data_IF_699961116294
#
_entry.id   IF_699961116294
#
_cell.length_a   1.000
_cell.length_b   1.000
_cell.length_c   1.000
_cell.angle_alpha   90.00
_cell.angle_beta   90.00
_cell.angle_gamma   90.00
#
_symmetry.space_group_name_H-M   'P 1'
#
loop_
_entity.id
_entity.type
_entity.pdbx_description
1 polymer ?
#
# COMPACT_ATOMS: atom_id res chain seq x y z
N UNK A 1 -3.00 -10.53 -79.19
CA UNK A 1 -3.22 -9.82 -78.23
C UNK A 1 -4.57 -10.70 -77.43
N UNK A 2 -3.79 -10.94 -76.62
CA UNK A 2 -4.26 -10.40 -75.04
C UNK A 2 -5.57 -10.58 -74.56
N UNK A 3 -6.00 -11.31 -74.29
CA UNK A 3 -7.57 -11.22 -72.91
C UNK A 3 -6.96 -12.25 -72.02
N UNK A 4 -6.86 -10.75 -70.94
CA UNK A 4 -6.86 -10.85 -69.42
C UNK A 4 -7.58 -11.79 -68.44
N UNK A 5 -6.38 -12.82 -68.18
CA UNK A 5 -6.98 -13.56 -66.85
C UNK A 5 -6.62 -12.42 -65.75
N UNK A 6 -7.91 -12.62 -64.89
CA UNK A 6 -8.23 -11.82 -63.73
C UNK A 6 -7.85 -12.89 -62.37
N UNK A 7 -6.37 -12.79 -62.24
CA UNK A 7 -5.95 -13.27 -60.81
C UNK A 7 -6.87 -12.94 -59.99
N UNK A 8 -7.76 -14.07 -59.00
CA UNK A 8 -7.96 -13.55 -57.80
C UNK A 8 -7.17 -13.66 -56.45
N UNK A 9 -7.15 -12.74 -55.98
CA UNK A 9 -6.62 -11.68 -54.65
C UNK A 9 -6.51 -13.25 -53.72
N UNK A 10 -4.95 -13.77 -53.82
CA UNK A 10 -4.52 -14.48 -52.49
C UNK A 10 -5.02 -14.57 -51.27
N UNK A 11 -6.14 -15.77 -50.25
CA UNK A 11 -6.37 -15.83 -49.49
C UNK A 11 -5.53 -14.81 -48.42
N UNK A 12 -6.17 -13.79 -47.61
CA UNK A 12 -5.13 -13.42 -46.52
C UNK A 12 -5.00 -14.67 -45.41
N UNK A 13 -3.78 -14.32 -44.83
CA UNK A 13 -3.59 -15.83 -44.04
C UNK A 13 -4.41 -15.24 -42.82
N UNK A 14 -4.90 -16.26 -42.19
CA UNK A 14 -5.89 -16.54 -40.89
C UNK A 14 -5.27 -16.28 -39.97
N UNK A 15 -5.43 -14.87 -38.96
CA UNK A 15 -4.87 -14.59 -37.69
C UNK A 15 -4.61 -16.12 -37.25
N UNK A 16 -3.48 -15.98 -36.51
CA UNK A 16 -2.62 -17.20 -35.19
C UNK A 16 -4.06 -17.27 -34.06
N UNK A 17 -3.94 -18.72 -34.16
CA UNK A 17 -5.24 -18.25 -32.73
C UNK A 17 -4.81 -18.30 -31.90
N UNK A 18 -5.65 -17.63 -30.99
CA UNK A 18 -5.67 -17.34 -29.59
C UNK A 18 -4.47 -17.81 -28.84
N UNK A 19 -3.21 -17.06 -27.99
CA UNK A 19 -2.46 -18.12 -27.15
C UNK A 19 -3.32 -18.18 -26.14
N UNK A 20 -3.35 -19.25 -25.33
CA UNK A 20 -3.61 -20.12 -24.10
C UNK A 20 -3.30 -19.48 -22.81
N UNK A 21 -4.04 -19.12 -21.97
CA UNK A 21 -3.68 -18.89 -20.59
C UNK A 21 -2.41 -19.51 -20.14
N UNK A 22 -2.38 -20.86 -20.06
CA UNK A 22 -1.67 -21.71 -19.56
C UNK A 22 -0.03 -21.72 -20.48
N UNK A 23 0.05 -21.01 -21.80
CA UNK A 23 1.11 -20.50 -22.70
C UNK A 23 1.52 -19.24 -21.92
N UNK A 24 1.00 -18.24 -21.33
CA UNK A 24 1.49 -16.82 -21.31
C UNK A 24 1.59 -16.86 -19.28
N UNK A 25 0.93 -17.73 -19.13
CA UNK A 25 0.92 -17.42 -17.19
C UNK A 25 1.95 -18.55 -17.17
N UNK A 26 3.57 -18.16 -16.08
CA UNK A 26 4.20 -18.66 -15.37
C UNK A 26 3.45 -19.99 -14.74
N UNK A 27 3.66 -21.26 -14.58
CA UNK A 27 3.25 -22.23 -13.78
C UNK A 27 1.71 -22.28 -13.43
N UNK A 28 0.70 -21.55 -14.47
CA UNK A 28 -0.42 -21.78 -14.20
C UNK A 28 -0.78 -23.59 -13.97
N UNK A 29 -0.45 -24.45 -14.45
CA UNK A 29 -0.90 -25.87 -14.77
C UNK A 29 -0.09 -26.39 -13.29
N UNK A 30 0.65 -26.05 -12.56
CA UNK A 30 1.01 -26.20 -11.31
C UNK A 30 0.17 -25.86 -10.42
N UNK A 31 -0.23 -24.39 -10.35
CA UNK A 31 -0.76 -24.01 -9.66
C UNK A 31 -2.44 -24.21 -9.76
N UNK A 32 -2.86 -24.87 -10.75
CA UNK A 32 -4.25 -25.18 -11.03
C UNK A 32 -4.83 -26.56 -10.01
N UNK A 33 -3.49 -27.90 -10.65
CA UNK A 33 -3.36 -28.93 -10.12
C UNK A 33 -2.95 -28.42 -8.06
N UNK A 34 -2.13 -28.02 -7.92
CA UNK A 34 -1.82 -27.59 -6.86
C UNK A 34 -3.37 -27.03 -5.97
N UNK A 35 -4.37 -26.29 -6.63
CA UNK A 35 -5.48 -25.74 -5.67
C UNK A 35 -6.56 -26.85 -5.87
N UNK A 36 -6.54 -27.77 -6.64
CA UNK A 36 -7.44 -29.10 -6.66
C UNK A 36 -7.00 -29.85 -5.45
N UNK A 37 -5.34 -29.57 -5.19
CA UNK A 37 -5.47 -30.38 -4.10
C UNK A 37 -5.74 -29.66 -2.54
N UNK A 38 -5.78 -28.62 -2.81
CA UNK A 38 -6.27 -27.95 -1.85
C UNK A 38 -7.47 -27.98 -1.47
N UNK A 39 -8.34 -28.24 -2.57
CA UNK A 39 -9.41 -28.07 -2.39
C UNK A 39 -10.32 -29.58 -1.81
N UNK A 40 -9.63 -30.38 -2.09
CA UNK A 40 -9.81 -31.69 -1.02
C UNK A 40 -9.55 -32.00 0.11
N UNK A 41 -8.66 -31.05 1.24
CA UNK A 41 -8.06 -31.24 2.03
C UNK A 41 -8.91 -29.82 2.52
N UNK A 42 -10.40 -28.90 2.00
CA UNK A 42 -11.02 -28.36 3.10
C UNK A 42 -11.45 -28.89 4.33
N UNK A 43 -11.01 -27.65 5.05
CA UNK A 43 -10.97 -27.98 6.42
C UNK A 43 -9.74 -28.32 6.79
N UNK A 44 -8.85 -28.76 6.64
CA UNK A 44 -7.83 -28.65 7.08
C UNK A 44 -7.64 -27.69 8.13
N UNK A 45 -6.57 -27.70 9.23
CA UNK A 45 -5.78 -26.52 10.00
C UNK A 45 -4.44 -26.85 10.09
N UNK A 46 -4.04 -27.84 9.58
CA UNK A 46 -2.64 -28.33 9.46
C UNK A 46 -1.59 -27.03 8.92
N UNK A 47 -0.54 -27.27 9.70
CA UNK A 47 0.69 -25.82 9.16
C UNK A 47 1.00 -25.95 7.78
N UNK A 48 1.28 -27.09 7.01
CA UNK A 48 1.76 -27.37 5.62
C UNK A 48 0.27 -26.99 4.87
N UNK A 49 -0.75 -27.02 5.53
CA UNK A 49 -2.08 -26.25 4.73
C UNK A 49 -2.09 -25.07 4.87
N UNK A 50 -1.81 -24.40 5.63
CA UNK A 50 -1.81 -23.08 6.01
C UNK A 50 -0.93 -22.55 5.54
N UNK A 51 0.67 -22.95 5.26
CA UNK A 51 1.50 -22.58 4.19
C UNK A 51 1.16 -22.63 2.61
N UNK A 52 0.54 -23.62 2.20
CA UNK A 52 -0.37 -23.68 0.85
C UNK A 52 -1.26 -22.85 0.61
N UNK A 53 -2.03 -22.40 1.46
CA UNK A 53 -2.87 -21.13 1.27
C UNK A 53 -1.82 -19.81 1.25
N UNK A 54 -1.38 -20.04 2.09
CA UNK A 54 0.08 -18.52 1.88
C UNK A 54 0.46 -18.38 0.72
N UNK A 55 0.55 -19.60 0.23
CA UNK A 55 1.65 -19.92 -0.97
C UNK A 55 0.50 -19.16 -2.29
N UNK A 56 -0.17 -20.03 -2.02
CA UNK A 56 -1.56 -19.48 -3.23
C UNK A 56 -2.31 -18.26 -3.22
N UNK A 57 -1.81 -17.48 -2.13
CA UNK A 57 -2.36 -15.95 -2.08
C UNK A 57 -1.24 -15.96 -3.05
N UNK A 58 0.00 -15.32 -2.72
CA UNK A 58 1.12 -15.27 -3.18
C UNK A 58 1.16 -15.57 -5.02
N UNK A 59 0.59 -16.63 -4.99
CA UNK A 59 0.58 -16.62 -6.80
C UNK A 59 -0.15 -15.70 -7.04
N UNK A 60 -1.64 -15.70 -6.85
CA UNK A 60 -2.73 -14.69 -7.26
C UNK A 60 -1.99 -13.10 -6.92
N UNK A 61 -1.45 -13.19 -6.14
CA UNK A 61 -0.91 -11.47 -5.64
C UNK A 61 0.10 -11.40 -7.08
N UNK A 62 0.84 -12.14 -7.53
CA UNK A 62 1.51 -11.98 -8.49
C UNK A 62 1.11 -12.05 -9.81
N UNK A 63 -0.28 -12.49 -10.11
CA UNK A 63 -1.09 -12.07 -11.26
C UNK A 63 -2.33 -10.79 -11.03
N UNK A 64 -1.92 -10.16 -10.37
CA UNK A 64 -2.82 -9.01 -9.41
C UNK A 64 -4.05 -9.27 -9.33
N UNK A 65 -4.55 -10.51 -8.97
CA UNK A 65 -5.48 -11.09 -8.71
C UNK A 65 -6.29 -11.17 -7.24
N UNK A 66 -5.89 -9.67 -6.42
CA UNK A 66 -6.38 -9.44 -5.44
C UNK A 66 -7.53 -10.31 -4.61
N UNK A 67 -8.74 -10.06 -5.50
CA UNK A 67 -9.85 -10.81 -4.27
C UNK A 67 -9.61 -12.11 -4.44
N UNK A 68 -9.30 -13.30 -5.95
CA UNK A 68 -8.90 -14.32 -4.86
C UNK A 68 -7.16 -14.77 -4.18
N UNK A 69 -6.80 -13.84 -3.98
CA UNK A 69 -5.21 -13.79 -3.28
C UNK A 69 -5.63 -13.65 -1.86
N UNK A 70 -7.34 -12.78 -1.55
CA UNK A 70 -7.87 -12.10 -0.25
C UNK A 70 -8.27 -13.37 0.35
N UNK A 71 -8.79 -14.12 -0.76
CA UNK A 71 -9.68 -15.57 -0.32
C UNK A 71 -8.71 -16.56 0.59
N UNK A 72 -7.91 -16.98 0.08
CA UNK A 72 -6.90 -17.53 0.13
C UNK A 72 -5.79 -17.27 1.54
N UNK A 73 -5.39 -16.20 1.66
CA UNK A 73 -5.00 -15.78 3.02
C UNK A 73 -5.86 -15.04 3.91
N UNK A 74 -7.44 -15.19 3.92
CA UNK A 74 -8.39 -14.94 4.75
C UNK A 74 -8.71 -16.49 5.59
N UNK A 75 -8.83 -17.14 4.90
CA UNK A 75 -8.13 -18.37 5.66
C UNK A 75 -7.53 -19.16 6.22
N UNK A 76 -6.37 -19.35 6.20
CA UNK A 76 -4.58 -18.90 6.30
C UNK A 76 -4.98 -18.45 7.52
N UNK A 77 -5.37 -16.84 7.97
CA UNK A 77 -5.18 -16.06 8.97
C UNK A 77 -6.16 -17.18 9.67
N UNK A 78 -7.54 -17.36 9.75
CA UNK A 78 -8.25 -18.43 10.70
C UNK A 78 -7.80 -19.53 10.99
N UNK A 79 -7.29 -20.64 9.94
CA UNK A 79 -7.10 -21.33 10.28
C UNK A 79 -5.09 -21.19 11.07
N UNK A 80 -4.16 -20.39 10.89
CA UNK A 80 -3.38 -20.02 11.93
C UNK A 80 -3.21 -19.42 13.30
N UNK A 81 -4.86 -18.89 13.55
CA UNK A 81 -5.25 -18.51 14.68
C UNK A 81 -5.30 -19.94 15.63
N UNK A 82 -6.62 -20.96 14.88
CA UNK A 82 -7.23 -22.23 15.51
C UNK A 82 -6.29 -22.93 16.07
N UNK A 83 -4.66 -23.36 14.57
CA UNK A 83 -3.22 -23.56 15.13
C UNK A 83 -2.56 -23.41 16.17
N UNK A 84 -2.63 -22.34 16.57
CA UNK A 84 -2.12 -21.47 17.63
C UNK A 84 -2.71 -21.56 19.16
N UNK A 85 -4.16 -21.54 18.97
CA UNK A 85 -5.06 -21.18 19.77
C UNK A 85 -3.88 -22.54 21.48
N UNK A 86 -3.48 -23.54 21.12
CA UNK A 86 -3.01 -24.60 22.25
C UNK A 86 -2.13 -23.80 22.93
N UNK A 87 -1.25 -23.14 22.21
CA UNK A 87 0.37 -22.30 22.79
C UNK A 87 -0.20 -20.53 22.50
N UNK A 88 -0.94 -20.07 22.65
CA UNK A 88 -1.14 -19.05 22.83
C UNK A 88 -0.76 -18.11 24.09
N UNK A 89 -1.53 -18.64 25.46
CA UNK A 89 -0.92 -17.97 26.73
C UNK A 89 0.52 -18.45 27.03
N UNK A 90 0.84 -19.13 26.53
CA UNK A 90 2.58 -19.86 26.79
C UNK A 90 3.40 -18.74 26.02
N UNK A 91 3.04 -18.63 24.78
CA UNK A 91 3.53 -17.51 24.15
C UNK A 91 3.46 -16.08 24.47
N UNK A 92 2.63 -15.56 25.06
CA UNK A 92 2.10 -14.53 25.47
C UNK A 92 2.92 -14.43 27.07
N UNK A 93 2.91 -15.08 27.56
CA UNK A 93 3.81 -14.92 28.98
C UNK A 93 5.42 -14.84 28.44
N UNK A 94 5.43 -15.56 27.59
CA UNK A 94 7.08 -15.28 27.31
C UNK A 94 7.01 -13.89 26.26
N UNK A 95 5.97 -13.56 25.44
CA UNK A 95 6.01 -12.18 25.12
C UNK A 95 6.28 -11.23 25.95
N UNK A 96 5.04 -11.39 27.20
CA UNK A 96 5.31 -10.05 28.34
C UNK A 96 6.60 -10.06 29.11
N UNK A 97 7.22 -11.19 29.31
CA UNK A 97 9.00 -11.53 29.67
C UNK A 97 9.84 -10.83 29.05
N UNK A 98 9.66 -11.07 27.80
CA UNK A 98 10.47 -10.21 26.77
C UNK A 98 10.56 -8.48 26.94
N UNK A 99 9.14 -8.10 27.39
CA UNK A 99 8.73 -6.66 27.46
C UNK A 99 8.75 -5.97 28.97
N UNK A 100 10.03 -6.75 29.99
CA UNK A 100 9.92 -6.83 31.15
C UNK A 100 8.45 -6.44 31.92
N UNK A 101 7.31 -7.45 31.82
CA UNK A 101 6.07 -7.36 32.59
C UNK A 101 6.32 -8.42 33.54
N UNK A 102 5.79 -8.25 35.07
CA UNK A 102 5.88 -8.93 35.87
C UNK A 102 4.99 -9.85 35.60
N UNK A 103 5.50 -11.32 35.33
CA UNK A 103 4.75 -12.34 35.39
C UNK A 103 4.34 -13.09 37.07
N UNK A 104 2.88 -13.54 36.89
CA UNK A 104 2.86 -14.53 38.28
C UNK A 104 3.77 -15.61 38.22
N UNK A 105 4.39 -16.03 39.14
CA UNK A 105 5.68 -17.24 38.90
C UNK A 105 4.84 -18.37 39.31
N UNK A 106 3.71 -18.70 39.25
CA UNK A 106 3.31 -19.94 39.81
C UNK A 106 3.12 -20.69 38.99
N UNK A 107 3.55 -20.97 37.87
CA UNK A 107 3.52 -21.83 37.13
C UNK A 107 5.32 -22.35 36.35
N UNK A 108 6.01 -22.97 37.45
CA UNK A 108 7.53 -23.60 36.87
C UNK A 108 6.78 -25.03 36.02
N UNK A 109 7.04 -25.00 34.81
CA UNK A 109 7.22 -26.36 33.84
C UNK A 109 8.28 -26.79 34.07
N UNK A 110 8.41 -28.46 34.56
CA UNK A 110 9.57 -28.98 34.37
C UNK A 110 9.97 -29.55 32.90
N UNK A 111 10.49 -28.42 32.02
CA UNK A 111 10.56 -29.05 30.58
C UNK A 111 11.67 -29.57 30.62
N UNK A 112 12.04 -30.92 29.73
CA UNK A 112 13.12 -31.31 29.24
C UNK A 112 13.89 -30.54 28.45
N UNK A 113 15.09 -30.13 28.56
CA UNK A 113 15.73 -29.30 27.18
C UNK A 113 15.40 -29.74 25.47
N UNK A 114 15.57 -31.31 25.45
CA UNK A 114 14.91 -31.14 24.26
C UNK A 114 13.54 -30.91 23.60
N UNK A 115 12.68 -31.74 24.63
CA UNK A 115 11.45 -30.80 24.15
C UNK A 115 10.82 -29.25 24.45
N UNK A 116 12.22 -28.84 24.82
CA UNK A 116 12.03 -27.51 24.72
C UNK A 116 12.68 -26.84 23.70
N UNK A 117 13.36 -27.23 22.83
CA UNK A 117 14.17 -27.07 21.65
C UNK A 117 13.43 -27.10 20.40
N UNK A 118 12.82 -28.40 20.34
CA UNK A 118 11.82 -28.72 19.37
C UNK A 118 11.04 -28.32 19.14
N UNK A 119 10.07 -27.57 20.72
CA UNK A 119 8.94 -26.93 20.85
C UNK A 119 9.18 -25.46 20.42
N UNK A 120 10.06 -24.68 20.83
CA UNK A 120 10.90 -23.79 20.30
C UNK A 120 10.67 -23.52 18.30
N UNK A 121 11.55 -24.43 17.98
CA UNK A 121 11.20 -24.34 16.57
C UNK A 121 10.00 -25.01 15.78
N UNK A 122 9.26 -25.31 16.52
CA UNK A 122 7.85 -25.57 16.10
C UNK A 122 6.72 -23.73 15.91
N UNK A 123 7.21 -23.63 17.44
CA UNK A 123 6.87 -22.17 18.06
C UNK A 123 6.86 -21.18 17.02
N UNK A 124 8.24 -21.25 16.56
CA UNK A 124 8.77 -19.94 15.31
C UNK A 124 7.98 -20.26 14.15
N UNK A 125 7.84 -21.30 13.13
CA UNK A 125 7.27 -21.85 12.31
C UNK A 125 5.72 -21.71 12.52
N UNK A 126 4.92 -21.73 13.69
CA UNK A 126 4.08 -20.74 13.79
C UNK A 126 3.68 -19.38 13.66
N UNK A 127 4.55 -18.65 14.60
CA UNK A 127 4.77 -17.62 14.28
C UNK A 127 5.03 -16.84 12.93
N UNK A 128 5.88 -17.47 12.20
CA UNK A 128 6.31 -16.75 10.98
C UNK A 128 5.23 -17.27 10.24
N UNK A 129 4.33 -17.70 10.03
CA UNK A 129 3.06 -18.35 9.42
C UNK A 129 2.27 -17.49 9.91
N UNK A 130 1.48 -16.89 11.51
CA UNK A 130 0.64 -15.69 11.62
C UNK A 130 1.43 -14.52 11.35
N UNK A 131 2.64 -14.20 11.63
CA UNK A 131 2.91 -12.51 10.84
C UNK A 131 3.59 -12.39 9.49
N UNK A 132 3.41 -13.32 8.64
CA UNK A 132 3.15 -13.57 6.88
C UNK A 132 1.79 -13.52 6.60
N UNK A 133 0.58 -14.15 7.43
CA UNK A 133 -0.77 -13.94 7.55
C UNK A 133 -1.26 -12.18 7.59
N UNK A 134 -0.57 -11.84 9.03
CA UNK A 134 -0.77 -10.66 9.29
C UNK A 134 -0.21 -9.57 7.72
N UNK A 135 1.05 -9.56 7.66
CA UNK A 135 1.25 -8.95 6.70
C UNK A 135 0.46 -8.95 5.60
N UNK A 136 0.05 -10.15 4.89
CA UNK A 136 -0.25 -10.32 3.67
C UNK A 136 -1.61 -9.66 3.71
N UNK A 137 -2.79 -9.77 4.63
CA UNK A 137 -3.90 -9.90 5.06
C UNK A 137 -4.19 -8.14 5.00
N UNK A 138 -3.16 -7.16 5.88
CA UNK A 138 -3.12 -5.84 6.34
C UNK A 138 -2.50 -4.93 4.55
N UNK A 139 -2.33 -5.71 4.06
CA UNK A 139 -1.74 -4.99 2.90
C UNK A 139 -2.47 -5.01 1.79
N UNK A 140 -3.48 -6.20 1.92
CA UNK A 140 -4.57 -6.39 0.13
C UNK A 140 -5.92 -5.44 0.99
N UNK A 141 -5.82 -5.18 2.81
CA UNK A 141 -7.45 -4.90 3.30
C UNK A 141 -6.83 -3.26 3.59
N UNK A 142 -5.38 -2.56 2.81
CA UNK A 142 -5.34 -1.08 2.61
C UNK A 142 -5.99 -1.07 1.40
N UNK A 143 -6.36 -1.75 0.43
CA UNK A 143 -6.58 -1.26 -0.84
C UNK A 143 -7.49 -1.65 -1.07
N UNK A 144 -8.26 -2.84 -0.51
CA UNK A 144 -9.77 -3.45 -0.81
C UNK A 144 -10.22 -2.82 0.73
N UNK A 145 -11.77 -2.80 0.41
CA UNK A 145 -12.85 -2.36 1.49
C UNK A 145 -13.48 -4.12 1.35
N UNK A 146 -12.61 -4.83 1.86
CA UNK A 146 -13.55 -6.34 2.50
C UNK A 146 -13.27 -6.94 4.03
N UNK A 147 -14.00 -7.96 4.10
CA UNK A 147 -13.98 -8.30 5.79
C UNK A 147 -13.03 -8.72 5.89
N UNK A 148 -12.45 -8.61 7.26
CA UNK A 148 -11.51 -8.68 7.41
C UNK A 148 -11.50 -10.05 8.42
N UNK A 149 -10.00 -10.92 8.60
CA UNK A 149 -10.40 -12.36 9.39
C UNK A 149 -10.11 -11.86 11.08
N UNK A 150 -10.15 -11.13 11.55
CA UNK A 150 -9.97 -10.51 12.64
C UNK A 150 -8.22 -10.76 13.48
N UNK A 151 -7.22 -11.48 12.41
CA UNK A 151 -5.91 -11.83 13.10
C UNK A 151 -5.43 -10.32 13.69
N UNK A 152 -5.43 -9.09 13.30
CA UNK A 152 -5.02 -8.23 13.74
C UNK A 152 -5.08 -7.90 15.52
N UNK A 153 -5.66 -8.56 15.40
CA UNK A 153 -6.31 -8.39 17.12
C UNK A 153 -5.69 -9.07 18.10
N UNK A 154 -4.38 -10.38 17.71
CA UNK A 154 -3.58 -10.78 17.93
C UNK A 154 -1.90 -10.42 18.13
N UNK A 155 -2.08 -9.03 17.73
CA UNK A 155 -0.91 -8.62 17.16
C UNK A 155 0.06 -8.10 18.18
N UNK A 156 -0.49 -7.63 19.34
CA UNK A 156 0.11 -7.47 20.75
C UNK A 156 0.45 -8.31 21.55
N UNK A 157 -0.29 -9.23 21.32
CA UNK A 157 -0.25 -10.75 22.28
C UNK A 157 0.53 -11.41 22.57
N UNK A 158 1.05 -11.70 20.49
CA UNK A 158 2.60 -12.59 20.36
C UNK A 158 3.40 -12.21 19.84
N UNK A 159 4.59 -12.78 20.52
CA UNK A 159 6.31 -12.49 20.11
C UNK A 159 6.39 -12.26 18.53
N UNK A 160 7.19 -11.98 18.25
CA UNK A 160 8.04 -11.76 16.67
C UNK A 160 8.92 -13.10 16.74
N UNK A 161 9.02 -13.66 15.57
CA UNK A 161 9.92 -14.74 15.33
C UNK A 161 11.50 -14.85 15.95
N UNK A 162 11.75 -15.15 16.22
CA UNK A 162 12.88 -15.39 16.95
C UNK A 162 13.87 -15.57 15.79
N UNK A 163 14.77 -14.49 15.71
CA UNK A 163 15.92 -14.24 14.74
C UNK A 163 16.78 -15.16 14.91
N UNK A 164 17.32 -15.72 15.62
CA UNK A 164 18.13 -16.85 16.08
C UNK A 164 17.87 -18.50 15.61
N UNK A 165 16.49 -18.41 16.08
CA UNK A 165 16.18 -19.38 15.69
C UNK A 165 15.91 -19.83 13.90
N UNK A 166 15.20 -18.58 13.68
CA UNK A 166 14.87 -18.61 11.70
C UNK A 166 16.40 -19.24 11.70
N UNK A 167 17.70 -18.57 11.83
CA UNK A 167 18.69 -18.90 11.17
C UNK A 167 19.57 -19.89 11.76
N UNK A 168 19.57 -20.28 12.68
CA UNK A 168 20.25 -21.47 13.23
C UNK A 168 19.25 -23.00 13.20
N UNK A 169 17.96 -23.00 13.09
CA UNK A 169 17.16 -24.40 13.33
C UNK A 169 16.31 -24.07 12.17
N UNK A 170 15.98 -23.08 11.44
CA UNK A 170 14.83 -22.76 10.42
C UNK A 170 15.69 -22.96 8.91
N UNK A 171 17.02 -22.68 9.13
CA UNK A 171 17.40 -22.53 8.24
C UNK A 171 17.70 -21.79 6.82
N UNK A 172 16.98 -20.14 7.73
CA UNK A 172 17.15 -19.15 6.92
C UNK A 172 18.00 -18.09 6.83
N UNK A 173 18.13 -17.87 5.33
CA UNK A 173 19.78 -17.35 5.29
C UNK A 173 19.42 -16.04 6.29
N UNK A 174 20.76 -15.02 6.30
CA UNK A 174 20.67 -14.16 7.29
C UNK A 174 20.35 -13.18 6.67
N UNK A 175 20.45 -12.94 5.34
CA UNK A 175 19.49 -12.01 4.19
C UNK A 175 18.12 -11.71 4.42
N UNK A 176 17.38 -13.21 4.02
CA UNK A 176 15.87 -13.14 4.77
C UNK A 176 15.38 -12.89 5.94
N UNK A 177 16.09 -13.68 7.14
CA UNK A 177 15.75 -13.76 8.50
C UNK A 177 15.95 -11.78 8.84
N UNK A 178 16.99 -11.16 8.33
CA UNK A 178 17.14 -9.70 8.68
C UNK A 178 16.17 -8.85 7.84
N UNK A 179 15.72 -9.21 6.67
CA UNK A 179 14.46 -8.68 5.99
C UNK A 179 13.31 -8.82 6.56
N UNK A 180 13.02 -9.92 7.00
CA UNK A 180 11.64 -10.59 7.36
C UNK A 180 11.67 -9.78 8.78
N UNK A 181 12.60 -9.90 9.58
CA UNK A 181 12.54 -8.98 10.55
C UNK A 181 12.23 -7.27 10.75
N UNK A 182 12.95 -6.66 9.71
CA UNK A 182 12.72 -5.29 9.80
C UNK A 182 11.34 -4.98 9.09
N UNK A 183 11.28 -5.86 8.09
CA UNK A 183 9.70 -5.87 7.60
C UNK A 183 8.53 -5.73 8.26
N UNK A 184 8.49 -6.51 9.31
CA UNK A 184 7.66 -6.84 10.67
C UNK A 184 7.97 -5.42 10.85
N UNK A 185 9.16 -4.87 11.65
CA UNK A 185 9.32 -3.98 11.95
C UNK A 185 8.58 -2.41 11.48
N UNK A 186 8.64 -2.09 10.55
CA UNK A 186 8.29 -1.51 9.54
C UNK A 186 6.65 -1.42 9.43
N UNK A 187 6.12 -2.42 9.25
CA UNK A 187 4.88 -2.59 9.26
C UNK A 187 4.06 -2.08 10.58
N UNK A 188 4.44 -2.59 11.70
CA UNK A 188 3.88 -2.10 13.17
C UNK A 188 3.99 -0.51 13.30
N UNK A 189 5.31 0.19 12.79
CA UNK A 189 5.39 1.51 12.86
C UNK A 189 4.14 2.11 11.70
N UNK A 190 4.48 1.59 10.30
CA UNK A 190 2.94 2.06 9.52
C UNK A 190 1.87 2.16 9.78
N UNK A 191 1.64 1.31 10.58
CA UNK A 191 0.26 0.89 11.30
C UNK A 191 -0.18 1.86 12.41
N UNK A 192 0.92 2.36 13.38
CA UNK A 192 1.15 3.32 14.27
C UNK A 192 0.69 5.05 14.14
N UNK A 193 1.72 5.05 12.85
CA UNK A 193 1.55 6.29 12.35
C UNK A 193 0.30 6.37 11.34
N UNK A 194 0.13 5.30 10.77
CA UNK A 194 -1.21 5.77 10.09
C UNK A 194 -2.54 5.95 10.95
N UNK A 195 -2.54 5.10 12.45
CA UNK A 195 -3.92 5.46 13.51
C UNK A 195 -3.45 6.56 13.81
N UNK A 196 -2.37 6.82 14.59
CA UNK A 196 -2.19 7.84 14.91
C UNK A 196 -2.44 9.64 13.85
N UNK A 197 -2.66 9.58 13.07
CA UNK A 197 -2.53 10.54 11.80
C UNK A 197 -3.73 10.72 10.80
N UNK A 198 -4.77 9.07 11.21
CA UNK A 198 -5.81 9.47 10.07
C UNK A 198 -7.17 8.34 10.66
N UNK A 199 -6.89 8.85 12.31
CA UNK A 199 -7.98 8.15 13.05
C UNK A 199 -9.48 8.79 12.80
N UNK A 200 -10.27 8.21 12.60
CA UNK A 200 -11.64 9.30 11.93
C UNK A 200 -12.33 9.60 13.38
N UNK A 201 -12.30 8.86 14.40
CA UNK A 201 -12.43 9.66 15.63
C UNK A 201 -12.13 10.24 16.72
N UNK A 202 -10.58 10.25 15.97
CA UNK A 202 -9.61 11.37 16.82
C UNK A 202 -8.71 11.65 16.04
N UNK A 203 -9.12 13.28 15.84
CA UNK A 203 -8.09 14.05 14.71
C UNK A 203 -7.40 15.01 16.03
N UNK A 204 -6.27 14.86 15.63
CA UNK A 204 -5.11 15.31 16.05
C UNK A 204 -4.91 16.77 15.96
N UNK A 205 -4.71 17.49 17.24
CA UNK A 205 -4.81 19.24 16.80
C UNK A 205 -3.00 19.43 16.10
N UNK A 206 -3.04 20.77 15.81
CA UNK A 206 -1.88 21.06 15.03
C UNK A 206 -0.50 20.92 15.76
N UNK A 207 -0.42 20.93 17.47
CA UNK A 207 0.55 20.91 18.13
C UNK A 207 0.87 19.13 18.26
N UNK A 208 -0.20 18.19 18.20
CA UNK A 208 -0.34 16.43 18.47
C UNK A 208 0.47 16.54 17.66
N UNK A 209 -0.36 17.13 16.04
CA UNK A 209 -0.07 16.60 14.38
C UNK A 209 1.69 16.68 14.55
N UNK A 210 2.27 18.52 15.52
CA UNK A 210 3.92 18.53 14.97
C UNK A 210 4.19 17.03 16.14
N UNK A 211 4.37 16.85 17.22
CA UNK A 211 4.63 15.88 18.23
C UNK A 211 4.90 14.77 17.24
N UNK A 212 3.78 13.93 16.85
CA UNK A 212 3.49 12.63 16.51
C UNK A 212 4.87 12.45 14.71
N UNK A 213 4.56 13.94 14.39
CA UNK A 213 5.82 14.23 13.01
C UNK A 213 7.28 14.12 13.63
N UNK A 214 7.28 14.82 14.54
CA UNK A 214 8.56 14.87 15.16
C UNK A 214 8.97 13.57 15.80
N UNK A 215 8.09 12.71 16.39
CA UNK A 215 8.56 11.19 16.71
C UNK A 215 8.71 10.16 15.59
N UNK A 216 8.01 10.64 14.09
CA UNK A 216 8.28 9.86 13.07
C UNK A 216 9.48 10.19 12.59
N UNK A 217 9.90 11.15 12.46
CA UNK A 217 11.17 11.69 12.01
C UNK A 217 12.14 11.11 12.78
N UNK A 218 12.08 11.30 14.13
CA UNK A 218 13.32 10.48 14.96
C UNK A 218 13.31 9.05 14.94
N UNK A 219 12.31 8.80 14.44
CA UNK A 219 12.67 7.39 14.22
C UNK A 219 12.58 6.43 12.90
N UNK A 220 12.38 7.34 11.74
CA UNK A 220 12.56 6.70 10.33
C UNK A 220 13.76 7.59 10.25
N UNK A 221 14.34 8.18 10.52
CA UNK A 221 15.75 9.24 10.22
C UNK A 221 16.67 8.77 10.77
N UNK A 222 16.68 9.02 12.40
CA UNK A 222 17.50 8.78 13.22
C UNK A 222 17.98 7.70 14.11
N UNK A 223 16.87 7.07 14.10
CA UNK A 223 16.87 5.64 14.58
C UNK A 223 16.65 4.38 13.32
N UNK A 224 17.16 4.94 12.38
CA UNK A 224 16.27 3.76 11.46
C UNK A 224 17.99 2.72 11.01
N UNK A 225 19.06 3.38 11.31
CA UNK A 225 20.27 1.88 11.57
C UNK A 225 19.92 1.18 12.88
N UNK A 226 19.05 1.25 13.63
CA UNK A 226 18.94 0.47 14.79
C UNK A 226 18.37 -0.60 14.15
N UNK A 227 17.43 -0.62 13.29
CA UNK A 227 16.30 -1.90 13.00
C UNK A 227 16.26 -2.07 11.65
N UNK A 228 17.42 -1.77 10.92
CA UNK A 228 17.48 -1.77 9.35
C UNK A 228 18.40 -3.07 9.54
N UNK A 229 19.40 -3.21 10.29
CA UNK A 229 20.41 -3.60 10.06
C UNK A 229 21.72 -3.79 9.12
N UNK A 230 21.91 -4.83 8.46
CA UNK A 230 22.01 -4.70 6.94
C UNK A 230 21.64 -4.16 5.69
N UNK A 231 20.76 -3.55 6.38
CA UNK A 231 19.71 -3.14 5.09
C UNK A 231 19.71 -1.49 4.96
N UNK A 232 20.66 -1.29 6.28
CA UNK A 232 20.68 0.38 5.86
C UNK A 232 20.86 0.73 4.71
N UNK A 233 20.68 2.54 4.74
CA UNK A 233 21.09 2.83 2.98
C UNK A 233 20.74 4.39 3.40
N UNK A 234 21.28 5.12 2.49
CA UNK A 234 21.46 6.78 2.46
C UNK A 234 20.36 7.01 1.86
N UNK A 235 19.47 8.38 2.15
CA UNK A 235 18.68 8.74 0.96
C UNK A 235 18.90 9.27 -0.37
N UNK A 236 20.21 9.43 -0.42
CA UNK A 236 20.99 9.67 -1.74
C UNK A 236 21.31 8.03 -2.38
N UNK A 237 21.32 7.52 -1.66
CA UNK A 237 21.35 6.03 -2.91
C UNK A 237 20.53 5.66 -4.11
N UNK A 238 21.03 4.87 -4.86
CA UNK A 238 20.67 5.15 -6.52
C UNK A 238 19.57 3.45 -5.69
N UNK A 239 18.58 3.65 -6.13
CA UNK A 239 17.57 2.08 -6.30
C UNK A 239 18.50 0.83 -6.62
N UNK A 240 17.81 0.28 -5.68
CA UNK A 240 18.47 -0.63 -5.15
C UNK A 240 18.66 -1.58 -5.76
N UNK A 241 19.88 -3.03 -6.54
CA UNK A 241 19.71 -3.55 -6.97
C UNK A 241 19.02 -5.38 -7.16
N UNK A 242 18.42 -5.60 -5.73
CA UNK A 242 18.15 -7.08 -5.24
C UNK A 242 17.00 -6.50 -4.42
N UNK A 243 15.98 -7.29 -4.88
CA UNK A 243 14.52 -7.15 -3.58
C UNK A 243 14.53 -7.28 -2.71
N UNK A 244 15.64 -7.56 -1.83
CA UNK A 244 15.10 -7.46 -0.28
C UNK A 244 15.28 -6.38 -0.22
N UNK A 245 16.33 -5.19 -0.50
CA UNK A 245 16.86 -3.88 -0.10
C UNK A 245 15.53 -3.28 -0.80
N UNK A 246 15.22 -3.53 -2.39
CA UNK A 246 14.03 -3.07 -2.68
C UNK A 246 13.25 -2.48 -2.07
N UNK A 247 12.56 -3.78 -1.06
CA UNK A 247 11.18 -3.70 -0.94
C UNK A 247 11.20 -3.13 0.56
N UNK A 248 12.34 -3.21 1.11
CA UNK A 248 12.40 -2.31 2.59
C UNK A 248 12.46 -0.87 2.20
N UNK A 249 13.52 -0.21 1.04
CA UNK A 249 13.47 0.79 0.45
C UNK A 249 12.08 1.26 0.28
N UNK A 250 10.87 0.41 -0.35
CA UNK A 250 9.51 0.82 -1.13
C UNK A 250 9.02 0.84 0.21
N UNK A 251 9.11 0.02 1.47
CA UNK A 251 8.28 0.40 2.52
C UNK A 251 8.50 1.36 3.54
N UNK A 252 9.96 2.06 3.48
CA UNK A 252 10.53 2.79 4.28
C UNK A 252 10.50 4.32 3.64
N UNK A 253 10.07 4.18 2.28
CA UNK A 253 9.65 5.57 1.51
C UNK A 253 8.07 5.69 1.19
N UNK A 254 7.55 4.65 1.15
CA UNK A 254 5.97 4.47 1.72
C UNK A 254 5.67 5.14 3.17
N UNK A 255 6.14 4.91 4.01
CA UNK A 255 5.97 5.47 5.53
C UNK A 255 6.29 6.97 5.32
N UNK A 256 7.35 7.88 4.63
CA UNK A 256 7.73 9.00 4.33
C UNK A 256 6.34 9.53 3.59
N UNK A 257 5.56 8.57 2.66
CA UNK A 257 4.78 8.78 1.69
C UNK A 257 3.21 9.06 2.46
N UNK A 258 3.29 8.72 3.40
CA UNK A 258 2.20 8.55 4.21
C UNK A 258 2.33 9.52 5.09
N UNK A 259 3.36 9.76 5.63
CA UNK A 259 3.33 10.57 6.78
C UNK A 259 3.04 12.53 5.78
N UNK A 260 3.86 12.69 4.80
CA UNK A 260 3.95 13.73 4.24
C UNK A 260 2.86 14.41 3.40
N UNK A 261 2.39 12.92 2.55
CA UNK A 261 1.48 13.22 1.75
C UNK A 261 -0.07 14.30 1.76
N UNK A 262 -0.24 14.55 3.02
CA UNK A 262 -1.26 15.26 3.45
C UNK A 262 -0.73 16.87 3.95
N UNK A 263 0.16 17.12 3.47
CA UNK A 263 1.07 18.51 3.37
C UNK A 263 0.97 19.34 1.91
N UNK A 264 1.41 17.94 1.28
CA UNK A 264 1.76 18.48 -0.50
C UNK A 264 0.19 18.70 -0.36
N UNK A 265 -0.58 18.17 -0.01
CA UNK A 265 -2.37 18.04 -0.32
C UNK A 265 -2.76 19.51 -0.19
N UNK A 266 -2.64 19.84 0.92
CA UNK A 266 -3.07 21.22 1.54
C UNK A 266 -2.19 22.38 1.08
N UNK A 267 -0.57 21.91 0.25
CA UNK A 267 -0.33 23.15 -0.84
C UNK A 267 -1.40 23.43 -2.08
N UNK A 268 -1.13 22.11 -2.31
CA UNK A 268 -2.25 22.06 -4.04
C UNK A 268 -3.64 22.86 -3.46
N UNK A 269 -4.22 22.43 -2.49
CA UNK A 269 -5.96 22.68 -2.46
C UNK A 269 -5.54 24.31 -2.29
N UNK A 270 -4.29 24.96 -1.80
CA UNK A 270 -4.12 26.59 -1.48
C UNK A 270 -3.99 26.78 -3.09
N UNK A 271 -3.16 26.77 -3.99
CA UNK A 271 -2.99 26.84 -4.90
C UNK A 271 -4.11 26.91 -6.05
N UNK A 272 -5.10 25.98 -5.81
CA UNK A 272 -5.96 25.54 -6.87
C UNK A 272 -7.22 26.32 -6.13
N UNK A 273 -7.49 27.17 -5.22
CA UNK A 273 -7.97 28.17 -4.50
C UNK A 273 -8.02 29.05 -4.98
N UNK A 274 -6.74 29.76 -4.73
CA UNK A 274 -5.68 31.25 -5.47
C UNK A 274 -6.24 31.15 -6.98
N UNK A 275 -6.33 30.07 -7.72
CA UNK A 275 -5.96 30.27 -9.03
C UNK A 275 -7.88 30.34 -9.16
N UNK A 276 -8.25 29.07 -8.91
CA UNK A 276 -10.00 29.55 -9.51
C UNK A 276 -11.04 30.19 -8.20
N UNK A 277 -10.47 31.37 -7.52
CA UNK A 277 -10.86 32.72 -6.34
C UNK A 277 -12.42 33.16 -7.39
N UNK A 278 -12.23 32.85 -8.58
CA UNK A 278 -12.86 33.76 -9.62
C UNK A 278 -14.18 33.25 -10.05
N UNK A 279 -14.27 32.17 -9.55
CA UNK A 279 -15.57 30.98 -10.06
C UNK A 279 -16.41 30.50 -8.86
N UNK A 280 -17.86 31.14 -8.91
CA UNK A 280 -18.89 30.37 -7.98
C UNK A 280 -19.27 28.80 -7.61
N UNK A 281 -18.58 28.21 -8.84
CA UNK A 281 -18.32 26.87 -8.32
C UNK A 281 -17.06 26.14 -7.86
N UNK A 282 -16.08 27.34 -6.99
CA UNK A 282 -15.01 26.75 -6.44
C UNK A 282 -15.58 26.67 -4.80
N UNK A 283 -16.52 27.35 -4.34
CA UNK A 283 -17.16 26.68 -3.38
C UNK A 283 -17.93 26.05 -3.27
N UNK A 284 -18.42 24.91 -4.01
CA UNK A 284 -19.15 23.79 -4.15
C UNK A 284 -18.28 22.49 -4.39
N UNK A 285 -16.95 22.62 -5.06
CA UNK A 285 -15.91 21.50 -5.52
C UNK A 285 -15.42 21.00 -4.71
N UNK A 286 -14.68 21.81 -3.03
CA UNK A 286 -13.83 21.62 -1.77
C UNK A 286 -14.66 21.29 -0.52
N UNK A 287 -14.41 20.19 0.07
CA UNK A 287 -15.08 19.73 0.98
C UNK A 287 -14.42 21.23 2.13
N UNK A 288 -15.11 21.83 2.57
CA UNK A 288 -15.23 22.53 3.93
C UNK A 288 -14.01 22.48 5.15
N UNK A 289 -14.38 21.21 5.12
CA UNK A 289 -13.53 20.65 6.33
C UNK A 289 -12.28 19.83 6.03
N UNK A 290 -11.52 19.27 5.82
CA UNK A 290 -10.31 17.56 5.59
C UNK A 290 -10.94 17.18 6.51
N UNK A 291 -11.38 15.92 6.39
CA UNK A 291 -12.00 14.79 7.01
C UNK A 291 -11.03 14.63 8.00
N UNK A 292 -9.31 14.89 7.68
CA UNK A 292 -8.16 14.35 8.58
C UNK A 292 -7.65 15.05 9.86
N UNK A 293 -8.56 16.41 9.95
CA UNK A 293 -8.04 17.34 10.69
C UNK A 293 -5.96 17.85 10.38
N UNK A 294 -5.86 17.89 9.67
CA UNK A 294 -4.68 18.74 9.03
C UNK A 294 -4.49 20.01 9.52
N UNK A 295 -3.37 20.51 9.98
CA UNK A 295 -3.07 21.73 9.70
C UNK A 295 -2.93 22.39 8.75
N UNK A 296 -4.58 22.84 8.46
CA UNK A 296 -4.80 23.74 7.51
C UNK A 296 -4.25 25.08 7.07
N UNK A 297 -4.14 25.73 5.80
CA UNK A 297 -3.80 26.86 5.59
C UNK A 297 -4.88 27.88 6.40
N UNK A 298 -4.63 29.21 6.64
CA UNK A 298 -5.75 29.83 7.48
C UNK A 298 -6.70 29.97 6.19
N UNK A 299 -8.15 29.74 6.27
CA UNK A 299 -9.48 30.20 5.50
C UNK A 299 -9.36 31.70 4.68
N UNK A 300 -8.59 32.72 5.60
CA UNK A 300 -8.23 34.15 4.85
C UNK A 300 -6.97 34.31 4.16
N UNK A 301 -6.01 32.98 3.88
CA UNK A 301 -4.70 33.17 3.14
C UNK A 301 -4.92 33.74 1.95
N UNK A 302 -4.24 34.44 1.27
CA UNK A 302 -4.10 34.50 0.09
C UNK A 302 -2.98 34.75 -0.20
N UNK A 303 -1.74 34.76 -0.15
CA UNK A 303 -0.46 35.03 -0.38
C UNK A 303 0.18 33.35 -0.04
N UNK A 304 1.31 33.04 -0.55
CA UNK A 304 2.06 31.66 -0.47
C UNK A 304 2.86 32.20 1.14
N UNK A 305 3.04 33.29 1.36
CA UNK A 305 3.88 33.71 2.92
C UNK A 305 2.63 32.89 3.74
N UNK A 306 1.46 33.05 3.72
CA UNK A 306 0.24 32.72 5.07
C UNK A 306 0.68 31.24 4.73
N UNK A 307 1.20 30.68 4.14
CA UNK A 307 1.80 28.67 4.02
C UNK A 307 2.54 28.94 4.94
N UNK A 308 2.43 28.15 6.55
CA UNK A 308 3.05 27.67 7.41
C UNK A 308 4.35 27.03 6.91
N UNK A 309 5.17 27.46 6.91
CA UNK A 309 6.49 27.33 6.91
C UNK A 309 6.72 25.76 7.23
N UNK A 310 6.31 24.65 8.25
CA UNK A 310 6.04 23.75 8.49
C UNK A 310 5.59 22.47 7.40
N UNK A 311 4.29 23.30 6.93
CA UNK A 311 3.25 22.87 6.15
C UNK A 311 3.93 22.62 5.12
N UNK A 312 4.56 23.81 4.45
CA UNK A 312 5.71 23.78 3.15
C UNK A 312 6.96 22.98 3.26
N UNK A 313 7.30 22.14 4.44
CA UNK A 313 8.74 21.89 4.21
C UNK A 313 8.06 20.74 4.25
N UNK A 314 7.47 20.14 5.10
CA UNK A 314 6.67 18.57 5.16
C UNK A 314 6.25 18.37 3.35
N UNK A 315 5.42 19.32 2.87
CA UNK A 315 5.33 19.23 0.96
C UNK A 315 6.45 18.54 0.74
N UNK A 316 7.90 19.41 0.43
CA UNK A 316 8.83 19.46 0.41
C UNK A 316 9.56 17.75 0.23
N UNK A 317 9.95 17.62 1.34
CA UNK A 317 9.72 16.01 1.85
C UNK A 317 8.91 15.28 1.49
N UNK A 318 7.69 15.30 1.30
CA UNK A 318 6.58 14.85 0.86
C UNK A 318 7.15 14.44 -0.61
N UNK A 319 7.55 15.35 -1.16
CA UNK A 319 7.82 15.36 -2.92
C UNK A 319 9.05 14.66 -3.17
N UNK A 320 9.99 14.46 -2.57
CA UNK A 320 11.20 13.48 -2.41
C UNK A 320 10.65 12.45 -1.98
N UNK A 321 9.67 11.92 -0.92
CA UNK A 321 9.76 10.85 -0.89
C UNK A 321 8.70 9.94 -1.71
N UNK A 322 7.66 10.93 -2.42
CA UNK A 322 7.38 10.27 -3.42
C UNK A 322 8.14 10.17 -4.79
N UNK A 323 8.86 10.70 -4.78
CA UNK A 323 10.06 10.31 -5.97
C UNK A 323 10.67 9.11 -5.30
N UNK A 324 11.25 8.56 -4.12
CA UNK A 324 11.82 7.76 -3.89
C UNK A 324 10.87 6.77 -3.75
N UNK A 325 10.11 6.76 -3.31
CA UNK A 325 9.12 5.42 -3.40
C UNK A 325 8.96 4.88 -4.39
N UNK A 326 8.67 5.97 -5.85
CA UNK A 326 8.03 5.10 -6.77
C UNK A 326 9.72 4.82 -7.46
N UNK A 327 10.88 5.25 -7.32
CA UNK A 327 12.08 4.78 -7.86
C UNK A 327 12.10 3.47 -6.94
N UNK A 328 11.86 2.94 -5.88
CA UNK A 328 12.10 1.63 -5.06
C UNK A 328 12.73 0.60 -5.61
N UNK A 329 11.89 0.62 -6.98
CA UNK A 329 11.75 -0.68 -7.96
C UNK A 329 12.65 -0.73 -8.89
N UNK A 330 13.21 0.37 -8.99
CA UNK A 330 13.46 0.58 -10.53
C UNK A 330 14.92 0.34 -11.01
N UNK A 331 15.54 -0.35 -9.96
CA UNK A 331 17.34 -0.97 -9.91
C UNK A 331 17.04 -2.24 -10.46
N UNK A 332 16.16 -2.71 -9.87
CA UNK A 332 15.91 -4.11 -10.80
C UNK A 332 16.20 -4.65 -11.80
N UNK A 333 16.96 -5.55 -12.42
CA UNK A 333 16.94 -5.78 -13.66
C UNK A 333 16.16 -6.62 -14.67
N UNK A 334 15.41 -7.06 -13.73
CA UNK A 334 14.35 -7.79 -14.00
C UNK A 334 12.75 -7.02 -14.66
N UNK A 335 12.30 -6.48 -15.37
CA UNK A 335 11.29 -5.88 -15.30
C UNK A 335 9.95 -6.61 -14.74
N UNK A 336 10.28 -7.83 -14.80
CA UNK A 336 8.72 -8.48 -13.73
C UNK A 336 9.49 -9.16 -12.78
N UNK A 337 9.60 -8.20 -11.77
CA UNK A 337 9.78 -8.38 -10.44
C UNK A 337 8.76 -9.55 -9.14
N UNK A 338 9.24 -9.76 -8.13
CA UNK A 338 8.51 -10.88 -7.54
C UNK A 338 8.13 -10.09 -6.17
N UNK A 339 7.03 -9.53 -6.08
CA UNK A 339 6.78 -8.61 -5.09
C UNK A 339 5.12 -9.49 -4.26
N UNK A 340 5.04 -9.43 -3.22
CA UNK A 340 3.92 -9.99 -2.66
C UNK A 340 2.24 -9.34 -2.69
N UNK A 341 2.52 -8.07 -3.68
CA UNK A 341 1.19 -7.59 -3.39
C UNK A 341 1.21 -6.59 -5.25
N UNK A 342 1.42 -7.11 -6.37
CA UNK A 342 1.29 -6.85 -7.30
C UNK A 342 0.53 -5.20 -7.56
N UNK A 343 -0.44 -5.86 -7.53
CA UNK A 343 -1.69 -4.52 -7.49
C UNK A 343 -1.40 -3.51 -6.76
N UNK A 344 -1.11 -3.88 -5.42
CA UNK A 344 -0.94 -2.94 -4.09
C UNK A 344 0.58 -2.20 -4.44
N UNK A 345 1.39 -2.54 -5.16
CA UNK A 345 2.31 -1.56 -5.66
C UNK A 345 2.67 -0.91 -6.97
N UNK A 346 1.39 -1.55 -7.79
CA UNK A 346 1.60 -1.24 -8.72
C UNK A 346 0.08 0.49 -8.72
N UNK A 347 -0.85 0.21 -7.85
CA UNK A 347 -1.61 1.05 -7.30
C UNK A 347 -1.12 2.60 -6.52
N UNK A 348 0.00 2.13 -5.97
CA UNK A 348 1.15 3.22 -5.05
C UNK A 348 2.19 3.76 -5.85
N UNK A 349 2.53 3.03 -6.83
CA UNK A 349 3.23 4.07 -8.37
C UNK A 349 2.41 4.49 -8.57
N UNK A 350 1.05 4.65 -9.30
CA UNK A 350 0.67 4.98 -10.18
C UNK A 350 0.05 6.76 -9.25
N UNK A 351 -0.54 6.07 -7.91
CA UNK A 351 -1.26 7.32 -6.97
C UNK A 351 -0.06 8.49 -6.85
N UNK A 352 1.53 8.18 -6.48
CA UNK A 352 2.51 8.79 -6.60
C UNK A 352 2.66 9.34 -8.21
N UNK A 353 2.87 8.82 -9.06
CA UNK A 353 2.98 9.36 -10.14
C UNK A 353 1.46 11.02 -10.74
N UNK A 354 0.36 10.77 -10.06
CA UNK A 354 -0.67 11.47 -10.45
C UNK A 354 -0.04 12.98 -9.40
N UNK A 355 0.09 12.03 -8.10
CA UNK A 355 0.70 13.62 -7.18
C UNK A 355 1.81 14.21 -7.50
N UNK A 356 3.05 13.79 -8.54
CA UNK A 356 4.19 14.60 -8.81
C UNK A 356 3.32 15.32 -10.14
N UNK A 357 2.50 14.89 -10.87
CA UNK A 357 2.03 15.45 -11.94
C UNK A 357 1.58 16.76 -11.38
N UNK A 358 0.38 16.30 -10.07
CA UNK A 358 -0.52 17.61 -9.83
C UNK A 358 0.79 18.75 -8.96
N UNK A 359 1.97 18.33 -8.42
CA UNK A 359 3.19 19.15 -8.41
C UNK A 359 4.17 19.50 -9.06
N UNK A 360 3.83 18.93 -10.07
CA UNK A 360 4.56 19.62 -11.28
C UNK A 360 4.26 20.71 -11.97
N UNK A 361 2.82 21.13 -12.34
CA UNK A 361 1.75 21.46 -12.80
C UNK A 361 1.73 23.05 -11.52
N UNK A 362 2.17 22.66 -10.05
CA UNK A 362 1.85 23.58 -9.24
C UNK A 362 3.01 25.06 -9.31
N UNK A 363 2.12 26.00 -8.93
CA UNK A 363 3.12 26.88 -8.85
C UNK A 363 4.25 27.53 -7.61
N UNK A 364 3.78 26.80 -6.75
CA UNK A 364 4.23 26.56 -5.35
C UNK A 364 5.16 25.52 -5.08
N UNK A 365 5.08 24.02 -5.69
CA UNK A 365 5.55 22.57 -5.37
C UNK A 365 6.41 22.26 -6.86
N UNK A 366 5.88 22.82 -7.76
CA UNK A 366 6.59 22.62 -9.04
C UNK A 366 8.32 22.47 -9.71
N UNK A 367 8.79 23.37 -8.76
CA UNK A 367 10.23 23.29 -8.43
C UNK A 367 10.98 22.32 -8.03
N UNK A 368 10.22 21.70 -7.15
CA UNK A 368 10.86 20.55 -6.66
C UNK A 368 10.65 19.21 -7.50
N UNK A 369 9.71 19.20 -8.33
CA UNK A 369 9.53 18.18 -9.59
C UNK A 369 10.36 18.43 -10.94
N UNK A 370 11.31 18.03 -11.15
CA UNK A 370 12.42 17.89 -12.44
C UNK A 370 11.42 16.64 -13.44
N UNK A 371 11.56 17.91 -14.60
CA UNK A 371 10.68 17.51 -15.54
C UNK A 371 11.22 16.26 -16.10
N UNK A 372 12.94 15.67 -16.89
CA UNK A 372 13.38 15.02 -16.70
C UNK A 372 13.13 13.59 -16.11
N UNK A 373 13.47 13.80 -14.60
CA UNK A 373 13.01 12.88 -13.67
C UNK A 373 11.87 12.12 -13.91
N UNK A 374 10.42 12.77 -13.99
CA UNK A 374 9.58 12.69 -13.70
C UNK A 374 8.98 12.23 -14.81
N UNK A 375 9.66 12.54 -16.42
CA UNK A 375 8.98 11.74 -17.29
C UNK A 375 9.97 10.10 -17.53
N UNK A 376 10.62 10.10 -16.73
CA UNK A 376 11.74 8.89 -16.73
C UNK A 376 11.22 7.81 -15.58
N UNK A 377 10.65 8.56 -14.61
CA UNK A 377 9.78 7.82 -13.71
C UNK A 377 7.98 7.41 -14.65
N UNK A 378 7.55 8.39 -15.24
CA UNK A 378 6.55 7.92 -15.58
C UNK A 378 6.66 6.60 -16.84
N UNK A 379 7.61 6.99 -17.75
CA UNK A 379 8.17 5.63 -18.40
C UNK A 379 8.82 4.25 -17.49
N UNK A 380 9.11 4.51 -16.42
CA UNK A 380 9.51 3.07 -16.00
C UNK A 380 8.20 2.46 -15.39
N UNK A 381 7.36 3.47 -14.90
CA UNK A 381 6.77 2.70 -14.32
C UNK A 381 5.30 2.02 -15.34
N UNK A 382 4.85 2.97 -16.82
CA UNK A 382 4.85 2.20 -18.11
C UNK A 382 4.89 1.19 -18.27
N UNK A 383 6.31 0.83 -18.43
CA UNK A 383 6.78 -0.22 -18.47
C UNK A 383 6.63 -1.00 -17.61
N UNK A 384 6.31 -1.28 -16.31
CA UNK A 384 5.89 -2.17 -15.09
C UNK A 384 4.57 -2.90 -15.43
N UNK A 385 3.95 -1.49 -15.92
CA UNK A 385 2.30 -1.37 -16.21
C UNK A 385 1.79 -2.29 -17.06
N UNK A 386 2.70 -2.11 -18.73
CA UNK A 386 2.51 -3.05 -19.86
C UNK A 386 2.55 -4.60 -19.47
N UNK A 387 3.83 -5.18 -18.48
CA UNK A 387 3.69 -6.66 -17.91
C UNK A 387 2.61 -7.26 -16.74
N UNK A 388 2.25 -6.24 -16.06
CA UNK A 388 1.47 -6.43 -15.03
C UNK A 388 0.23 -6.41 -15.48
N UNK A 389 -0.61 -5.41 -16.47
CA UNK A 389 -2.22 -5.17 -16.25
C UNK A 389 -2.68 -6.61 -17.06
N UNK A 390 -3.58 -6.44 -17.46
CA UNK A 390 -4.44 -7.67 -17.99
C UNK A 390 -5.44 -6.67 -18.75
N UNK A 391 -5.83 -7.09 -19.60
CA UNK A 391 -6.93 -5.88 -20.62
C UNK A 391 -8.07 -5.60 -20.21
N UNK A 392 -8.47 -6.46 -19.19
CA UNK A 392 -9.96 -6.31 -18.57
C UNK A 392 -9.93 -5.80 -16.98
N UNK A 393 -8.58 -6.06 -16.27
CA UNK A 393 -7.93 -5.51 -15.26
C UNK A 393 -8.28 -3.90 -14.65
N UNK A 394 -8.22 -3.37 -13.41
CA UNK A 394 -8.51 -2.33 -13.14
C UNK A 394 -6.66 -1.64 -13.62
N UNK A 395 -5.62 -2.49 -13.00
CA UNK A 395 -4.74 -1.98 -14.00
C UNK A 395 -4.28 -1.19 -15.24
N UNK A 396 -5.39 -1.62 -15.97
CA UNK A 396 -5.31 -1.46 -17.88
C UNK A 396 -6.06 -0.16 -17.79
N UNK A 397 -7.06 0.34 -16.98
CA UNK A 397 -7.29 1.58 -16.63
C UNK A 397 -6.23 2.55 -16.25
N UNK A 398 -5.59 1.99 -15.33
CA UNK A 398 -4.56 2.99 -14.55
C UNK A 398 -3.14 3.41 -15.69
N UNK A 399 -3.09 2.01 -16.59
CA UNK A 399 -1.85 2.04 -17.41
C UNK A 399 -2.08 3.24 -18.55
N UNK A 400 -3.73 3.65 -18.97
CA UNK A 400 -3.96 3.93 -19.89
C UNK A 400 -4.34 5.71 -19.50
N UNK A 401 -4.70 5.86 -18.03
CA UNK A 401 -3.93 7.18 -17.14
C UNK A 401 -2.38 7.48 -17.50
N UNK A 402 -1.85 6.82 -16.86
CA UNK A 402 -0.41 7.27 -17.08
C UNK A 402 -0.14 7.27 -18.41
N UNK A 403 -0.26 6.92 -19.71
CA UNK A 403 0.49 7.21 -20.87
C UNK A 403 -0.38 8.16 -21.10
N UNK A 404 -1.55 8.38 -20.98
CA UNK A 404 -2.46 10.44 -20.92
C UNK A 404 -1.51 11.24 -20.23
N UNK A 405 -1.44 11.13 -19.24
CA UNK A 405 -0.12 11.44 -18.47
C UNK A 405 1.34 11.64 -19.06
N UNK A 406 1.89 10.83 -19.20
CA UNK A 406 3.02 11.68 -20.28
C UNK A 406 2.69 11.78 -21.49
N UNK A 407 1.98 11.60 -22.35
CA UNK A 407 2.09 12.19 -23.82
C UNK A 407 1.35 13.44 -23.47
N UNK A 408 0.77 14.02 -22.34
CA UNK A 408 0.04 15.44 -22.05
C UNK A 408 1.22 16.07 -21.50
N UNK A 409 2.17 15.45 -20.68
CA UNK A 409 3.04 16.39 -19.84
C UNK A 409 3.45 17.36 -20.64
N UNK A 410 3.47 18.93 -20.08
CA UNK A 410 4.08 19.92 -20.98
C UNK A 410 5.46 20.04 -20.52
N UNK A 411 6.43 20.61 -21.23
CA UNK A 411 7.42 21.41 -20.81
C UNK A 411 7.59 22.29 -19.70
N UNK A 412 8.58 22.28 -19.15
CA UNK A 412 8.95 23.44 -18.26
C UNK A 412 8.74 24.34 -18.83
N UNK A 413 9.09 25.16 -20.32
CA UNK A 413 9.04 26.02 -20.20
C UNK A 413 7.87 26.48 -20.86
N UNK A 414 7.12 25.46 -21.64
CA UNK A 414 5.01 25.78 -21.79
C UNK A 414 4.51 26.15 -20.46
N UNK A 415 4.55 25.60 -19.19
CA UNK A 415 4.25 25.82 -17.98
C UNK A 415 4.67 26.89 -17.82
N UNK A 416 6.12 27.90 -17.93
CA UNK A 416 6.23 29.52 -17.55
C UNK A 416 5.77 30.04 -18.32
N UNK A 417 4.99 30.11 -19.99
CA UNK A 417 3.99 30.55 -20.59
C UNK A 417 2.83 30.65 -20.15
N UNK A 418 2.09 29.32 -19.67
CA UNK A 418 0.73 29.57 -18.80
C UNK A 418 0.06 30.37 -17.98
N UNK A 419 1.21 30.81 -16.93
CA UNK A 419 1.33 31.27 -15.53
C UNK A 419 1.42 32.36 -16.19
N UNK A 420 1.95 33.08 -17.32
CA UNK A 420 2.16 34.37 -17.90
C UNK A 420 0.95 35.10 -18.34
N UNK A 421 -0.02 34.24 -18.80
CA UNK A 421 -1.27 34.30 -19.20
C UNK A 421 -2.62 34.80 -18.29
N UNK A 422 -2.29 36.71 -17.83
CA UNK A 422 -3.48 36.81 -17.39
C UNK A 422 -4.88 36.64 -17.60
N UNK A 423 -5.71 35.55 -17.06
CA UNK A 423 -7.17 35.67 -17.22
C UNK A 423 -7.53 36.98 -18.11
N UNK A 424 -8.41 37.31 -19.31
CA UNK A 424 -9.18 38.44 -19.69
C UNK A 424 -10.01 38.63 -18.56
N UNK A 425 -10.79 40.01 -18.54
CA UNK A 425 -11.70 40.12 -17.16
C UNK A 425 -12.45 39.59 -17.74
N UNK A 426 -14.02 38.91 -16.82
CA UNK A 426 -15.06 38.71 -17.28
C UNK A 426 -15.67 39.65 -18.04
N UNK A 427 -16.03 39.28 -19.19
CA UNK A 427 -16.84 40.20 -20.37
C UNK A 427 -18.39 39.71 -19.81
N UNK A 428 -19.26 40.83 -20.19
CA UNK A 428 -20.77 40.78 -19.75
C UNK A 428 -21.10 39.04 -20.38
N UNK A 429 -22.06 38.45 -19.22
CA UNK A 429 -22.47 37.13 -19.36
C UNK A 429 -23.57 37.50 -20.41
N UNK A 430 -23.68 37.07 -21.69
CA UNK A 430 -24.22 36.01 -22.56
C UNK A 430 -25.33 34.63 -21.81
N UNK A 431 -26.14 34.99 -21.49
CA UNK A 431 -26.90 33.25 -20.94
C UNK A 431 -27.06 32.53 -22.09
N UNK A 432 -26.25 31.65 -22.49
CA UNK A 432 -26.69 30.66 -22.95
C UNK A 432 -27.06 29.45 -21.95
N UNK A 433 -27.82 29.22 -21.65
CA UNK A 433 -28.36 27.85 -20.80
C UNK A 433 -28.47 26.92 -21.59
N UNK A 434 -27.59 25.79 -21.09
CA UNK A 434 -26.98 24.85 -21.48
C UNK A 434 -27.94 23.44 -20.52
N UNK A 435 -28.68 22.70 -21.32
CA UNK A 435 -29.41 21.41 -20.59
C UNK A 435 -28.87 20.87 -19.69
N UNK A 436 -29.71 20.84 -18.15
CA UNK A 436 -29.42 20.00 -17.29
C UNK A 436 -29.84 18.28 -17.74
N UNK A 437 -28.43 17.34 -17.69
CA UNK A 437 -28.38 16.26 -17.75
C UNK A 437 -28.15 15.79 -16.11
N UNK A 438 -29.10 15.17 -15.50
CA UNK A 438 -29.01 14.51 -14.39
C UNK A 438 -28.50 13.42 -14.01
N UNK A 439 -27.45 13.03 -13.51
CA UNK A 439 -26.42 11.97 -13.14
C UNK A 439 -26.74 11.43 -12.11
N UNK A 440 -27.69 11.11 -11.86
CA UNK A 440 -28.10 10.08 -10.32
C UNK A 440 -27.35 9.16 -10.72
N UNK A 441 -26.12 9.21 -9.82
CA UNK A 441 -25.32 7.95 -9.36
C UNK A 441 -24.49 8.45 -8.14
N UNK A 442 -24.36 6.83 -6.83
CA UNK A 442 -24.08 7.15 -6.23
C UNK A 442 -22.20 7.04 -6.24
N UNK A 443 -21.40 8.27 -5.38
CA UNK A 443 -20.14 8.19 -5.31
C UNK A 443 -19.50 7.38 -4.21
N UNK A 444 -18.85 6.53 -4.60
CA UNK A 444 -18.22 5.78 -3.59
C UNK A 444 -17.19 6.26 -2.59
N UNK A 445 -18.06 6.77 -0.99
CA UNK A 445 -16.96 7.57 -0.50
C UNK A 445 -15.93 6.51 0.41
N UNK A 446 -14.86 6.55 -0.19
CA UNK A 446 -13.21 5.85 0.81
C UNK A 446 -13.57 6.75 2.05
N UNK A 447 -14.10 5.76 2.94
CA UNK A 447 -14.16 5.98 5.00
C UNK A 447 -13.89 4.37 5.08
N UNK A 448 -12.84 4.11 6.06
CA UNK A 448 -13.02 2.93 6.76
C UNK A 448 -13.95 3.30 7.77
N UNK A 449 -14.92 2.22 7.85
CA UNK A 449 -15.85 1.67 8.52
C UNK A 449 -15.56 1.24 9.59
N UNK A 450 -16.11 1.45 11.20
CA UNK A 450 -15.58 0.88 11.83
C UNK A 450 -15.65 -0.47 12.30
N UNK A 451 -14.17 -0.60 12.70
CA UNK A 451 -14.31 -2.34 13.78
C UNK A 451 -15.15 -2.82 14.30
N UNK A 452 -15.55 -3.40 14.52
CA UNK A 452 -16.66 -4.39 15.30
C UNK A 452 -16.15 -4.35 16.37
N UNK A 453 -16.92 -4.04 17.78
CA UNK A 453 -17.33 -4.50 18.89
C UNK A 453 -16.06 -4.67 19.68
N UNK A 454 -15.15 -4.21 20.58
CA UNK A 454 -14.52 -4.48 21.54
C UNK A 454 -15.80 -5.09 22.85
N UNK A 455 -14.60 -6.19 23.36
CA UNK A 455 -15.32 -7.11 24.34
C UNK A 455 -15.60 -6.50 25.14
N UNK A 456 -15.59 -5.36 25.94
CA UNK A 456 -16.07 -4.00 26.81
C UNK A 456 -18.20 -3.76 27.08
N UNK A 457 -18.44 -4.20 26.48
CA UNK A 457 -20.07 -4.06 26.36
C UNK A 457 -21.00 -5.20 26.63
N UNK A 458 -20.57 -6.18 27.14
CA UNK A 458 -20.86 -7.28 27.80
C UNK A 458 -20.94 -7.14 29.37
N UNK A 459 -21.99 -6.43 30.04
CA UNK A 459 -22.73 -6.46 31.35
C UNK A 459 -24.05 -5.36 31.58
N UNK A 460 -24.31 -7.15 31.57
CA UNK A 460 -26.00 -6.79 32.57
C UNK A 460 -27.14 -6.64 32.22
N UNK A 461 -28.23 -7.36 31.58
CA UNK A 461 -29.35 -6.90 31.76
C UNK A 461 -30.32 -6.84 30.58
N UNK A 462 -30.67 -8.09 30.25
CA UNK A 462 -32.03 -9.20 29.74
C UNK A 462 -32.06 -9.94 28.78
N UNK A 463 -33.27 -11.22 29.07
CA UNK A 463 -32.95 -12.74 28.56
C UNK A 463 -33.24 -12.49 26.97
N UNK A 464 -32.22 -13.39 26.76
CA UNK A 464 -32.84 -13.84 25.07
C UNK A 464 -34.01 -14.35 25.01
N UNK A 465 -34.66 -14.41 23.66
CA UNK A 465 -36.15 -15.60 23.56
C UNK A 465 -35.18 -16.47 22.39
N UNK A 466 -35.27 -17.48 22.47
CA UNK A 466 -35.15 -18.37 21.25
C UNK A 466 -36.32 -18.38 20.05
N UNK A 467 -35.77 -18.46 18.91
CA UNK A 467 -36.38 -19.52 18.31
C UNK A 467 -36.09 -19.23 16.47
N UNK A 468 -35.42 -20.70 16.25
CA UNK A 468 -35.65 -21.52 14.35
C UNK A 468 -34.24 -21.21 14.18
#
# INVERSE_FOLDING_TARGET
MQASGVQAPTSAASPAPPKKNYEIIPGLEYFAYATDILGNHFGSYKLNYIQAHILACLYYGQLGRVVPSFRHIRFACSAIIDKLQPSMDRLKREADLERGVSVDKTHKEHDNPESSEKTLAVDNKLLVAFWSCCQLESDILAELNLIPSGILQYEEILPYPNLMVLQEKLGFSDAVAFSYAAQLYLRKRLNRISGSLYDPNKKPDAAEQRAILEEIEEDLESRSHVWLGMYRFDRNDPPAKDILSARIRAKFWGANVITYRPSIKTVLDFSHKRSNAFSEDSERAIPHEDPGGWATVRSDARSPSDIDPIVFENARKGIDAVIKSTMAFHGLEDKRFIITNVFGTAHAQWGNLITLAAAYHDPLLGDFVNEKLLRQLLRKTIEFFEIVAQDTSSLAVDLRVLQGLEAGLPSKEQLGTRTNLIPPPPGPYDNLAMSSYASSGPTPHSGAGPSPITPGDLTQGHPTPMEY
#
